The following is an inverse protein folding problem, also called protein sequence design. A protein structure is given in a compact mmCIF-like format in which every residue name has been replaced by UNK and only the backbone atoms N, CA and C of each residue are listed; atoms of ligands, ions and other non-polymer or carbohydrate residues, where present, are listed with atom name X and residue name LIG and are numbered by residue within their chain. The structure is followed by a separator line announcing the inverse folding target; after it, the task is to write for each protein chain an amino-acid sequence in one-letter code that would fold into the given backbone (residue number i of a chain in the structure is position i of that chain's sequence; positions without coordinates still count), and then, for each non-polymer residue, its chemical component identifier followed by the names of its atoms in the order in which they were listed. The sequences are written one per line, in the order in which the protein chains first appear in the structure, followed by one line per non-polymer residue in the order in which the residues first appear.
data_IF_393835252404
#
_entry.id   IF_393835252404
#
_cell.length_a   1.000
_cell.length_b   1.000
_cell.length_c   1.000
_cell.angle_alpha   90.00
_cell.angle_beta   90.00
_cell.angle_gamma   90.00
#
_symmetry.space_group_name_H-M   'P 1'
#
loop_
_entity.id
_entity.type
_entity.pdbx_description
1 polymer ?
#
# COMPACT_ATOMS: atom_id res chain seq x y z
N UNK A 1 26.21 -2.41 -33.83
CA UNK A 1 27.66 -3.08 -34.25
C UNK A 1 28.37 -2.95 -32.94
N UNK A 2 28.74 -3.93 -31.80
CA UNK A 2 29.29 -4.60 -31.70
C UNK A 2 29.57 -5.63 -30.51
N UNK A 3 29.19 -6.65 -31.00
CA UNK A 3 29.44 -8.05 -30.48
C UNK A 3 30.52 -8.37 -28.93
N UNK A 4 30.13 -8.77 -28.15
CA UNK A 4 31.42 -9.48 -27.35
C UNK A 4 30.81 -10.76 -26.69
N UNK A 5 31.63 -11.48 -26.59
CA UNK A 5 31.71 -13.05 -26.86
C UNK A 5 31.62 -13.76 -25.78
N UNK A 6 31.17 -15.08 -25.67
CA UNK A 6 31.15 -16.18 -25.02
C UNK A 6 32.52 -16.58 -23.49
N UNK A 7 32.55 -17.16 -22.89
CA UNK A 7 33.43 -17.99 -22.73
C UNK A 7 32.43 -19.38 -21.60
N UNK A 8 32.57 -20.50 -22.17
CA UNK A 8 32.21 -21.71 -21.12
C UNK A 8 33.78 -21.68 -20.42
N UNK A 9 33.16 -22.51 -19.26
CA UNK A 9 34.11 -23.76 -18.91
C UNK A 9 33.30 -24.79 -18.01
N UNK A 10 33.46 -25.92 -18.91
CA UNK A 10 32.99 -27.23 -18.36
C UNK A 10 34.28 -27.92 -16.73
N UNK A 11 33.63 -28.52 -15.78
CA UNK A 11 34.51 -29.59 -14.95
C UNK A 11 33.74 -30.33 -14.22
N UNK A 12 33.41 -30.90 -13.75
CA UNK A 12 33.97 -32.29 -13.75
C UNK A 12 33.23 -32.89 -12.20
N UNK A 13 32.62 -34.14 -12.21
CA UNK A 13 32.25 -34.52 -11.07
C UNK A 13 33.10 -35.38 -10.09
N UNK A 14 32.51 -35.67 -9.18
CA UNK A 14 33.00 -37.20 -8.43
C UNK A 14 32.05 -37.27 -7.59
N UNK A 15 31.66 -39.37 -7.54
CA UNK A 15 31.13 -40.31 -6.91
C UNK A 15 31.96 -40.41 -5.58
N UNK A 16 31.22 -41.12 -4.56
CA UNK A 16 31.15 -41.54 -3.78
C UNK A 16 30.34 -42.48 -3.10
N UNK A 17 30.32 -43.54 -3.35
CA UNK A 17 29.61 -44.59 -2.74
C UNK A 17 30.04 -45.32 -1.13
N UNK A 18 29.30 -45.09 -0.60
CA UNK A 18 29.82 -46.43 1.36
C UNK A 18 27.88 -46.84 1.44
N UNK A 19 27.83 -47.81 1.29
CA UNK A 19 27.49 -49.16 1.43
C UNK A 19 26.83 -49.05 3.64
N UNK A 20 25.63 -49.38 3.72
CA UNK A 20 25.21 -50.88 4.15
C UNK A 20 25.58 -51.30 5.53
N UNK A 21 24.67 -51.17 6.80
CA UNK A 21 24.54 -52.58 7.85
C UNK A 21 22.88 -52.29 8.22
N UNK A 22 22.19 -53.12 8.05
CA UNK A 22 20.70 -53.64 8.57
C UNK A 22 20.73 -54.70 10.05
N UNK A 23 20.34 -54.32 11.16
CA UNK A 23 19.84 -55.31 11.56
C UNK A 23 18.07 -55.57 11.91
N UNK A 24 17.26 -57.06 11.66
CA UNK A 24 16.45 -57.62 12.07
C UNK A 24 16.03 -57.98 13.44
N UNK A 25 14.84 -57.64 14.24
CA UNK A 25 14.42 -58.29 14.89
C UNK A 25 12.77 -58.26 15.10
N UNK A 26 12.27 -59.21 15.27
CA UNK A 26 11.01 -59.97 15.37
C UNK A 26 9.90 -59.33 16.39
N UNK A 27 8.53 -59.59 16.05
CA UNK A 27 7.54 -58.79 16.93
C UNK A 27 7.20 -59.52 18.33
N UNK A 28 7.04 -58.77 19.28
CA UNK A 28 5.79 -59.57 20.56
C UNK A 28 4.79 -59.08 20.66
N UNK A 29 3.56 -59.55 21.29
CA UNK A 29 2.49 -59.94 21.19
C UNK A 29 1.44 -58.60 21.82
N UNK A 30 0.31 -58.23 21.61
CA UNK A 30 -0.89 -57.76 21.89
C UNK A 30 -1.47 -58.31 23.25
N UNK A 31 -1.70 -57.07 24.11
CA UNK A 31 -2.88 -57.26 24.91
C UNK A 31 -4.51 -56.60 24.70
N UNK A 32 -5.24 -57.35 24.11
CA UNK A 32 -6.25 -56.62 23.77
C UNK A 32 -7.30 -55.75 25.59
N UNK A 33 -7.40 -54.55 25.76
CA UNK A 33 -8.42 -54.11 26.33
C UNK A 33 -8.89 -53.09 25.94
N UNK A 34 -10.47 -52.84 25.75
CA UNK A 34 -11.01 -51.95 25.41
C UNK A 34 -11.02 -51.43 26.54
N UNK A 35 -11.12 -49.93 26.46
CA UNK A 35 -11.84 -48.83 27.51
C UNK A 35 -12.12 -47.34 26.86
N UNK A 36 -13.32 -47.26 26.62
CA UNK A 36 -13.64 -45.63 25.77
C UNK A 36 -12.83 -44.62 26.61
N UNK A 37 -12.17 -43.85 26.47
CA UNK A 37 -11.61 -42.55 27.27
C UNK A 37 -12.67 -41.51 26.60
N UNK A 38 -12.71 -40.61 27.29
CA UNK A 38 -13.48 -39.18 27.49
C UNK A 38 -12.74 -38.38 26.45
N UNK A 39 -13.58 -38.09 25.49
CA UNK A 39 -13.46 -37.12 24.37
C UNK A 39 -12.95 -35.53 25.48
N UNK A 40 -11.56 -35.77 25.45
CA UNK A 40 -11.12 -33.96 26.14
C UNK A 40 -10.87 -33.60 24.81
N UNK A 41 -12.10 -32.66 24.36
CA UNK A 41 -11.60 -31.15 23.25
C UNK A 41 -10.37 -30.17 23.65
N UNK A 42 -9.41 -30.86 22.94
CA UNK A 42 -7.86 -29.70 22.99
C UNK A 42 -8.44 -28.59 23.06
N UNK A 43 -8.37 -27.47 24.18
CA UNK A 43 -8.20 -26.14 23.26
C UNK A 43 -7.50 -26.36 22.11
N UNK A 44 -7.70 -25.27 21.09
CA UNK A 44 -7.04 -24.81 19.70
C UNK A 44 -5.72 -24.30 20.10
N UNK A 45 -4.76 -24.49 19.21
CA UNK A 45 -3.40 -23.83 19.49
C UNK A 45 -3.98 -22.26 19.23
N UNK A 46 -3.12 -21.39 19.78
CA UNK A 46 -2.97 -20.14 19.48
C UNK A 46 -2.59 -20.08 18.50
N UNK A 47 -3.33 -18.92 17.40
CA UNK A 47 -2.40 -19.26 16.00
C UNK A 47 -1.20 -18.71 16.09
N UNK A 48 -0.50 -19.43 15.17
CA UNK A 48 1.01 -19.02 15.03
C UNK A 48 0.98 -17.65 14.71
N UNK A 49 2.04 -16.78 14.97
CA UNK A 49 2.61 -15.59 14.69
C UNK A 49 3.73 -15.41 13.68
N UNK A 50 3.51 -16.77 13.20
CA UNK A 50 4.73 -16.49 12.14
C UNK A 50 3.74 -16.32 10.49
N UNK A 51 5.05 -15.99 9.72
CA UNK A 51 4.98 -16.28 8.17
C UNK A 51 5.19 -16.95 7.99
N UNK A 52 4.55 -18.01 6.61
CA UNK A 52 4.66 -19.00 6.07
C UNK A 52 4.39 -18.83 4.36
N UNK A 53 5.65 -19.50 3.48
CA UNK A 53 5.54 -19.67 1.96
C UNK A 53 3.97 -20.57 1.92
N UNK A 54 3.17 -19.83 0.76
CA UNK A 54 1.88 -20.18 0.69
C UNK A 54 1.74 -20.46 -0.34
N UNK A 55 0.83 -21.55 -1.28
CA UNK A 55 0.66 -21.30 -2.61
C UNK A 55 -0.42 -20.25 -3.24
N UNK A 56 -0.40 -19.31 -4.25
CA UNK A 56 -1.47 -18.44 -4.30
C UNK A 56 -2.90 -19.51 -5.56
N UNK A 57 -3.93 -19.31 -4.89
CA UNK A 57 -4.81 -20.48 -5.28
C UNK A 57 -5.92 -19.58 -6.33
N UNK A 58 -5.45 -20.39 -7.77
CA UNK A 58 -6.17 -19.46 -8.77
C UNK A 58 -7.06 -20.67 -9.64
N UNK A 59 -8.39 -20.12 -9.66
CA UNK A 59 -9.15 -20.68 -10.41
C UNK A 59 -8.41 -21.12 -12.20
N UNK A 60 -9.45 -21.69 -12.50
CA UNK A 60 -8.77 -22.12 -13.91
C UNK A 60 -8.83 -20.93 -15.10
N UNK A 61 -10.38 -20.59 -14.83
CA UNK A 61 -10.69 -19.14 -15.69
C UNK A 61 -9.84 -17.77 -14.97
N UNK A 62 -9.29 -17.76 -14.44
CA UNK A 62 -8.16 -16.97 -13.71
C UNK A 62 -6.81 -17.13 -13.90
N UNK A 63 -6.15 -18.11 -15.04
CA UNK A 63 -5.00 -18.73 -14.58
C UNK A 63 -3.67 -18.14 -15.69
N UNK A 64 -4.75 -17.02 -16.48
CA UNK A 64 -3.49 -16.21 -17.61
C UNK A 64 -2.53 -15.39 -16.56
N UNK A 65 -1.24 -14.93 -17.03
CA UNK A 65 -0.12 -14.34 -17.10
C UNK A 65 -0.60 -13.23 -15.48
N UNK A 66 0.17 -12.80 -14.96
CA UNK A 66 1.09 -13.85 -14.56
C UNK A 66 1.10 -15.11 -13.55
N UNK A 67 -0.49 -15.48 -13.65
CA UNK A 67 -0.96 -16.79 -13.18
C UNK A 67 -0.88 -18.46 -13.84
N UNK A 68 -0.13 -18.37 -15.19
CA UNK A 68 0.20 -19.59 -16.10
C UNK A 68 0.56 -20.41 -15.50
N UNK A 69 1.64 -19.63 -14.63
CA UNK A 69 2.93 -20.58 -13.65
C UNK A 69 2.62 -20.26 -12.31
N UNK A 70 2.85 -21.29 -11.66
CA UNK A 70 2.82 -21.50 -9.99
C UNK A 70 3.27 -20.26 -9.55
N UNK A 71 2.67 -19.30 -8.52
CA UNK A 71 2.84 -18.50 -7.52
C UNK A 71 2.88 -19.31 -6.03
N UNK A 72 4.01 -18.51 -5.09
CA UNK A 72 4.25 -18.80 -3.78
C UNK A 72 4.22 -17.01 -3.53
N UNK A 73 3.45 -16.73 -2.58
CA UNK A 73 3.08 -15.64 -1.24
C UNK A 73 4.00 -16.26 -0.21
N UNK A 74 4.05 -15.34 0.54
CA UNK A 74 4.25 -15.13 1.96
C UNK A 74 3.20 -14.76 2.94
N UNK A 75 2.55 -15.67 3.60
CA UNK A 75 1.58 -15.38 4.76
C UNK A 75 1.23 -15.60 6.18
N UNK A 76 0.82 -15.05 6.67
CA UNK A 76 0.30 -15.77 8.03
C UNK A 76 -0.07 -16.93 8.03
N UNK A 77 1.12 -17.69 8.78
CA UNK A 77 0.89 -19.16 9.00
C UNK A 77 -0.79 -19.53 9.13
N UNK A 78 -1.30 -20.51 7.88
CA UNK A 78 -2.64 -21.24 7.64
C UNK A 78 -3.29 -20.40 7.11
N UNK A 79 -2.99 -18.88 6.72
CA UNK A 79 -4.01 -18.36 6.18
C UNK A 79 -3.76 -18.83 4.25
N UNK A 80 -4.63 -18.00 3.63
CA UNK A 80 -4.96 -18.43 2.71
C UNK A 80 -4.96 -17.33 1.27
N UNK A 81 -3.91 -17.22 0.62
CA UNK A 81 -4.26 -16.43 -0.71
C UNK A 81 -4.85 -17.00 -1.89
N UNK A 82 -5.37 -16.16 -2.68
CA UNK A 82 -6.14 -16.71 -3.62
C UNK A 82 -6.68 -15.30 -4.48
N UNK A 83 -6.10 -15.42 -5.91
CA UNK A 83 -6.86 -15.19 -6.78
C UNK A 83 -8.35 -14.64 -7.10
N UNK A 84 -9.19 -13.67 -6.43
CA UNK A 84 -10.40 -13.35 -6.23
C UNK A 84 -11.57 -12.66 -7.69
N UNK A 85 -10.46 -12.04 -7.95
CA UNK A 85 -10.97 -11.23 -9.78
C UNK A 85 -9.75 -11.17 -10.43
N UNK A 86 -9.88 -10.75 -11.45
CA UNK A 86 -8.91 -10.36 -12.59
C UNK A 86 -9.58 -9.40 -13.40
N UNK A 87 -8.98 -7.69 -13.19
CA UNK A 87 -9.46 -6.50 -13.76
C UNK A 87 -8.11 -5.88 -13.99
N UNK A 88 -8.17 -5.01 -14.98
CA UNK A 88 -6.78 -4.24 -15.70
C UNK A 88 -6.76 -3.17 -14.89
N UNK A 89 -5.61 -2.93 -13.98
CA UNK A 89 -4.93 -1.94 -13.45
C UNK A 89 -5.37 -1.64 -12.25
N UNK A 90 -6.42 -2.14 -11.30
CA UNK A 90 -7.03 -1.91 -10.11
C UNK A 90 -6.02 -1.47 -9.25
N UNK A 91 -6.70 0.06 -8.39
CA UNK A 91 -5.69 1.18 -7.67
C UNK A 91 -7.15 1.31 -6.73
N UNK A 92 -7.21 2.10 -5.96
CA UNK A 92 -7.72 2.07 -4.22
C UNK A 92 -9.16 1.16 -4.48
N UNK A 93 -9.46 0.71 -3.44
CA UNK A 93 -10.47 -0.08 -3.19
C UNK A 93 -11.21 0.77 -1.82
N UNK A 94 -12.90 0.34 -2.08
CA UNK A 94 -13.51 0.87 -1.04
C UNK A 94 -14.99 -0.44 -0.51
N UNK A 95 -14.86 -0.91 0.70
CA UNK A 95 -16.34 -1.75 0.76
C UNK A 95 -17.68 -0.28 1.09
N UNK A 96 -18.52 -1.05 -0.02
CA UNK A 96 -19.77 -0.27 0.47
C UNK A 96 -20.99 -0.81 1.54
N UNK A 97 -21.46 0.22 2.02
CA UNK A 97 -22.41 -0.29 3.20
C UNK A 97 -23.40 -1.31 2.62
N UNK A 98 -23.35 -2.14 1.51
CA UNK A 98 -23.91 -3.36 0.90
C UNK A 98 -23.15 -4.59 1.47
N UNK A 99 -22.13 -4.21 1.41
CA UNK A 99 -21.01 -5.15 1.37
C UNK A 99 -20.37 -5.96 -0.19
N UNK A 100 -20.63 -4.89 -1.04
CA UNK A 100 -19.92 -4.89 -1.82
C UNK A 100 -18.23 -4.04 -2.69
N UNK A 101 -17.21 -4.93 -2.80
CA UNK A 101 -15.81 -4.23 -2.96
C UNK A 101 -16.13 -3.33 -4.42
N UNK A 102 -15.88 -1.86 -4.50
CA UNK A 102 -15.25 -0.83 -5.03
C UNK A 102 -14.25 -0.88 -5.61
N UNK A 103 -13.69 -0.53 -6.73
CA UNK A 103 -12.29 -1.09 -7.30
C UNK A 103 -12.01 0.54 -7.83
N UNK A 104 -11.19 1.50 -8.41
CA UNK A 104 -10.86 2.27 -8.86
C UNK A 104 -10.09 1.81 -10.22
N UNK A 105 -10.43 1.98 -11.39
CA UNK A 105 -9.69 1.79 -12.57
C UNK A 105 -8.98 3.29 -13.60
N UNK A 106 -8.38 4.09 -13.22
CA UNK A 106 -7.93 5.59 -13.40
C UNK A 106 -7.68 5.07 -14.51
N UNK A 107 -6.65 4.19 -15.33
CA UNK A 107 -6.72 4.31 -16.99
C UNK A 107 -7.54 4.04 -17.64
N UNK A 108 -9.08 3.49 -17.49
CA UNK A 108 -10.16 3.76 -17.46
C UNK A 108 -11.42 4.21 -17.65
N UNK A 109 -10.87 5.49 -16.38
CA UNK A 109 -11.99 6.32 -16.26
C UNK A 109 -13.36 5.72 -15.37
N UNK A 110 -13.21 4.49 -14.62
CA UNK A 110 -14.22 3.67 -14.27
C UNK A 110 -14.21 3.48 -12.44
N UNK A 111 -15.07 3.49 -11.81
CA UNK A 111 -15.14 2.48 -10.65
C UNK A 111 -16.13 1.48 -10.90
N UNK A 112 -15.21 0.46 -10.89
CA UNK A 112 -15.80 -0.85 -10.90
C UNK A 112 -16.72 -1.51 -9.68
N UNK A 113 -17.45 -2.34 -9.48
CA UNK A 113 -18.24 -2.56 -8.25
C UNK A 113 -18.04 -4.59 -8.59
N UNK A 114 -17.50 -4.83 -7.87
CA UNK A 114 -17.59 -6.51 -7.27
C UNK A 114 -18.69 -6.81 -6.56
N UNK A 115 -19.63 -7.67 -6.90
CA UNK A 115 -20.94 -8.31 -5.44
C UNK A 115 -20.10 -9.72 -5.12
N UNK A 116 -19.92 -9.85 -4.39
CA UNK A 116 -19.19 -11.21 -3.45
C UNK A 116 -20.64 -12.22 -4.17
N UNK A 117 -19.57 -13.85 -4.10
CA UNK A 117 -20.76 -14.76 -4.63
C UNK A 117 -20.05 -15.64 -4.00
N UNK A 118 -21.03 -16.57 -3.27
CA UNK A 118 -21.36 -18.14 -2.93
C UNK A 118 -20.48 -19.24 -3.47
N UNK A 119 -20.52 -18.70 -4.98
CA UNK A 119 -19.45 -20.06 -5.62
C UNK A 119 -17.94 -19.21 -5.83
N UNK A 120 -17.75 -17.85 -5.14
CA UNK A 120 -16.09 -17.93 -4.81
C UNK A 120 -15.53 -16.74 -5.99
N UNK A 121 -16.36 -16.62 -7.01
CA UNK A 121 -15.96 -15.41 -7.97
C UNK A 121 -17.03 -14.49 -7.66
N UNK A 122 -16.86 -13.17 -7.95
CA UNK A 122 -17.62 -12.03 -7.88
C UNK A 122 -17.89 -11.58 -9.02
N UNK A 123 -19.27 -11.50 -9.09
CA UNK A 123 -19.90 -10.58 -10.35
C UNK A 123 -19.13 -9.08 -10.22
N UNK A 124 -18.87 -8.85 -11.36
CA UNK A 124 -18.16 -7.41 -11.69
C UNK A 124 -19.39 -6.67 -12.86
N UNK A 125 -19.37 -5.79 -11.97
CA UNK A 125 -20.10 -4.40 -12.92
C UNK A 125 -19.67 -2.91 -13.05
N UNK A 126 -19.87 -2.37 -13.81
CA UNK A 126 -19.33 -0.94 -13.95
C UNK A 126 -20.43 0.01 -13.07
N UNK A 127 -19.71 0.41 -11.85
CA UNK A 127 -20.92 1.61 -11.38
C UNK A 127 -20.67 3.03 -11.48
N UNK A 128 -19.42 3.51 -11.85
CA UNK A 128 -19.47 4.24 -13.15
C UNK A 128 -18.52 4.52 -14.05
N UNK A 129 -18.52 5.49 -14.78
CA UNK A 129 -17.85 5.56 -16.00
C UNK A 129 -17.70 7.05 -16.33
N UNK A 130 -16.68 7.27 -17.66
CA UNK A 130 -16.59 8.69 -17.81
C UNK A 130 -15.74 9.49 -16.94
N UNK A 131 -15.46 8.77 -16.07
CA UNK A 131 -14.28 9.93 -14.98
C UNK A 131 -12.75 9.86 -15.63
N UNK A 132 -12.36 11.34 -14.75
CA UNK A 132 -10.95 11.92 -15.07
C UNK A 132 -10.51 11.27 -14.29
N UNK A 133 -9.42 9.88 -14.36
CA UNK A 133 -8.87 9.09 -13.60
C UNK A 133 -8.87 8.66 -12.46
N UNK A 134 -10.35 8.16 -11.91
CA UNK A 134 -11.06 8.04 -10.79
C UNK A 134 -9.53 7.43 -9.49
N UNK A 135 -9.25 7.53 -8.62
CA UNK A 135 -8.48 7.28 -7.88
C UNK A 135 -8.76 6.39 -6.37
N UNK A 136 -9.17 7.90 -5.40
CA UNK A 136 -9.35 7.73 -4.09
C UNK A 136 -10.87 7.30 -3.90
N UNK A 137 -11.56 6.35 -3.48
CA UNK A 137 -12.77 6.30 -2.68
C UNK A 137 -13.16 6.00 -1.36
N UNK A 138 -13.82 6.77 -0.92
CA UNK A 138 -14.39 6.56 0.42
C UNK A 138 -16.03 6.79 0.54
N UNK A 139 -16.55 6.42 1.88
CA UNK A 139 -17.85 6.31 2.08
C UNK A 139 -17.85 7.16 3.20
N UNK A 140 -18.95 8.53 3.78
CA UNK A 140 -19.54 8.43 4.87
C UNK A 140 -20.71 8.23 4.83
N UNK A 141 -21.14 6.79 5.78
CA UNK A 141 -23.06 6.86 5.54
C UNK A 141 -22.86 6.23 4.52
N UNK A 142 -24.39 6.55 3.44
CA UNK A 142 -24.75 6.34 1.86
C UNK A 142 -23.97 7.49 1.30
N UNK A 143 -22.86 7.88 1.59
CA UNK A 143 -22.12 8.74 0.01
C UNK A 143 -21.13 8.20 -0.12
N UNK A 144 -20.80 8.18 -1.11
CA UNK A 144 -20.02 7.99 -2.37
C UNK A 144 -18.85 9.04 -2.51
N UNK A 145 -17.60 9.08 -1.78
CA UNK A 145 -16.88 9.96 -2.44
C UNK A 145 -15.62 9.49 -3.43
N UNK A 146 -15.80 10.25 -4.83
CA UNK A 146 -14.85 9.78 -5.26
C UNK A 146 -13.71 11.08 -5.66
N UNK A 147 -12.78 10.79 -5.80
CA UNK A 147 -11.35 11.68 -6.01
C UNK A 147 -11.05 10.88 -8.04
N UNK A 148 -11.39 11.96 -8.46
CA UNK A 148 -10.63 12.77 -9.97
C UNK A 148 -9.47 13.16 -10.20
N UNK A 149 -8.48 12.95 -11.18
CA UNK A 149 -7.54 14.18 -10.77
C UNK A 149 -7.79 15.49 -10.70
N UNK A 150 -9.09 15.92 -11.65
CA UNK A 150 -8.79 17.31 -11.61
C UNK A 150 -10.19 18.01 -10.20
N UNK A 151 -10.67 16.75 -9.69
CA UNK A 151 -12.16 17.52 -8.85
C UNK A 151 -12.30 15.88 -7.73
N UNK A 152 -12.79 16.68 -6.82
CA UNK A 152 -13.53 15.38 -5.94
C UNK A 152 -14.65 15.37 -6.12
N UNK A 153 -15.80 14.57 -6.02
CA UNK A 153 -17.01 14.37 -6.48
C UNK A 153 -17.33 13.21 -5.06
N UNK A 154 -19.08 13.55 -4.80
CA UNK A 154 -19.53 12.99 -3.79
C UNK A 154 -20.77 12.39 -4.55
N UNK A 155 -21.50 10.78 -4.56
CA UNK A 155 -22.59 10.36 -4.94
C UNK A 155 -23.70 10.02 -3.47
N UNK A 156 -25.08 9.83 -4.02
CA UNK A 156 -25.78 9.59 -3.09
C UNK A 156 -25.44 7.93 -3.58
N UNK A 157 -25.39 6.99 -2.57
CA UNK A 157 -25.10 5.48 -3.22
C UNK A 157 -26.53 4.53 -2.22
N UNK A 158 -26.80 4.08 -3.09
CA UNK A 158 -28.26 3.54 -2.45
C UNK A 158 -27.90 2.22 -3.60
N UNK A 159 -28.71 1.13 -3.17
CA UNK A 159 -28.93 -0.29 -3.88
C UNK A 159 -28.45 -0.90 -5.10
N UNK A 160 -26.82 -0.35 -4.41
CA UNK A 160 -26.19 -0.63 -5.60
C UNK A 160 -25.59 0.23 -6.99
N UNK A 161 -25.95 1.12 -6.44
CA UNK A 161 -26.32 2.90 -7.42
C UNK A 161 -25.58 3.73 -7.04
N UNK A 162 -24.61 4.28 -7.45
CA UNK A 162 -23.96 5.93 -6.93
C UNK A 162 -24.84 6.72 -8.20
N UNK A 163 -25.73 7.95 -6.88
CA UNK A 163 -26.37 8.84 -8.09
C UNK A 163 -26.20 10.30 -7.72
N UNK A 164 -26.83 11.22 -8.41
CA UNK A 164 -26.98 12.67 -7.65
C UNK A 164 -25.86 13.34 -7.38
N UNK A 165 -24.48 13.27 -8.59
CA UNK A 165 -23.13 13.88 -8.37
C UNK A 165 -23.02 15.25 -8.05
N UNK A 166 -22.19 15.65 -7.14
CA UNK A 166 -22.02 16.87 -6.54
C UNK A 166 -20.38 17.11 -6.62
N UNK A 167 -19.82 18.00 -6.86
CA UNK A 167 -18.78 18.36 -7.01
C UNK A 167 -18.28 18.89 -5.27
N UNK A 168 -17.56 18.40 -4.28
CA UNK A 168 -17.22 18.57 -3.66
C UNK A 168 -15.88 19.76 -3.64
N UNK A 169 -15.04 20.01 -4.40
CA UNK A 169 -13.58 20.15 -4.92
C UNK A 169 -13.74 20.16 -6.09
N UNK A 170 -13.14 21.37 -6.96
CA UNK A 170 -13.28 21.07 -8.56
C UNK A 170 -12.12 22.37 -9.31
N UNK A 171 -11.64 21.96 -9.72
CA UNK A 171 -10.33 22.92 -10.54
C UNK A 171 -8.96 22.78 -10.07
N UNK A 172 -9.00 21.05 -9.36
CA UNK A 172 -7.87 20.92 -8.71
C UNK A 172 -6.71 20.81 -10.14
N UNK A 173 -5.57 20.91 -9.68
CA UNK A 173 -4.22 20.60 -10.90
C UNK A 173 -3.90 18.95 -11.14
N UNK A 174 -4.08 19.07 -12.36
CA UNK A 174 -4.16 17.49 -12.93
C UNK A 174 -3.05 17.70 -14.60
N UNK A 175 -3.02 16.70 -14.90
CA UNK A 175 -1.86 16.28 -16.55
C UNK A 175 -2.73 17.13 -17.56
N UNK A 176 -3.31 18.02 -17.54
CA UNK A 176 -4.05 18.93 -18.41
C UNK A 176 -4.20 20.37 -18.01
N UNK A 177 -4.21 20.79 -16.89
CA UNK A 177 -3.90 21.69 -16.12
C UNK A 177 -3.05 22.65 -17.29
N UNK A 178 -2.92 23.60 -18.07
CA UNK A 178 -2.13 24.50 -18.96
C UNK A 178 -0.64 24.93 -18.18
N UNK A 179 -0.60 25.52 -17.08
CA UNK A 179 0.23 25.86 -16.81
C UNK A 179 1.66 24.27 -16.29
N UNK A 180 1.15 23.40 -16.12
CA UNK A 180 1.69 22.21 -16.02
C UNK A 180 2.07 21.28 -17.42
N UNK A 181 1.78 21.72 -18.11
CA UNK A 181 1.63 21.28 -19.82
C UNK A 181 2.08 19.80 -20.19
N UNK A 182 1.67 19.13 -19.10
CA UNK A 182 1.75 17.46 -19.23
C UNK A 182 2.36 17.32 -18.26
N UNK A 183 3.34 17.75 -17.47
CA UNK A 183 3.99 17.34 -16.38
C UNK A 183 3.24 17.46 -15.13
N UNK A 184 2.95 16.44 -14.38
CA UNK A 184 2.13 16.26 -13.41
C UNK A 184 2.78 14.78 -13.40
N UNK A 185 3.44 14.53 -12.37
CA UNK A 185 4.19 13.18 -12.22
C UNK A 185 2.61 12.19 -11.09
N UNK A 186 2.52 13.28 -9.97
CA UNK A 186 1.25 12.49 -8.97
C UNK A 186 -0.27 13.51 -9.32
N UNK A 187 -0.26 13.17 -10.13
CA UNK A 187 -2.21 13.61 -10.74
C UNK A 187 -3.32 13.08 -10.20
N UNK A 188 -3.16 11.88 -9.62
CA UNK A 188 -4.29 10.99 -8.99
C UNK A 188 -4.11 11.47 -7.35
N UNK A 189 -5.42 11.57 -6.92
CA UNK A 189 -5.59 11.84 -5.75
C UNK A 189 -6.35 11.02 -4.96
N UNK A 190 -6.25 10.93 -3.54
CA UNK A 190 -6.73 10.33 -2.67
C UNK A 190 -7.81 11.24 -2.01
N UNK A 191 -9.03 10.78 -1.28
CA UNK A 191 -9.71 11.18 -0.54
C UNK A 191 -10.20 10.23 0.89
N UNK A 192 -10.51 11.17 2.15
CA UNK A 192 -11.22 10.14 3.26
C UNK A 192 -12.06 11.27 3.81
N UNK A 193 -12.63 11.11 4.34
CA UNK A 193 -14.20 11.80 5.06
C UNK A 193 -14.10 11.41 6.78
N UNK A 194 -13.90 12.43 7.33
CA UNK A 194 -14.28 12.47 8.99
C UNK A 194 -15.59 12.29 9.66
N UNK A 195 -15.29 11.63 10.34
CA UNK A 195 -16.71 11.69 11.47
C UNK A 195 -17.64 12.87 11.71
N UNK A 196 -16.74 14.21 11.41
CA UNK A 196 -17.73 15.28 11.73
C UNK A 196 -18.00 15.66 10.31
N UNK A 197 -17.55 14.85 9.15
CA UNK A 197 -18.06 15.14 7.53
C UNK A 197 -17.20 15.91 6.92
N UNK A 198 -16.12 16.46 7.71
CA UNK A 198 -14.74 16.81 6.82
C UNK A 198 -14.43 16.44 5.45
N UNK A 199 -14.12 16.93 4.40
CA UNK A 199 -13.51 15.94 3.18
C UNK A 199 -12.01 16.10 3.14
N UNK A 200 -11.28 15.35 3.58
CA UNK A 200 -9.37 15.54 3.35
C UNK A 200 -9.11 15.06 2.12
N UNK A 201 -8.81 15.52 1.08
CA UNK A 201 -8.02 14.83 -0.33
C UNK A 201 -6.80 15.86 -0.58
N UNK A 202 -5.84 14.46 -1.02
CA UNK A 202 -4.60 14.59 -1.36
C UNK A 202 -4.24 15.74 -2.95
N UNK A 203 -3.20 16.55 -2.84
CA UNK A 203 -3.17 17.41 -4.16
C UNK A 203 -1.36 17.05 -4.05
N UNK A 204 -0.68 15.79 -5.03
CA UNK A 204 0.50 15.41 -5.23
C UNK A 204 1.49 16.30 -5.91
N UNK A 205 2.53 16.31 -5.71
CA UNK A 205 3.76 17.06 -6.24
C UNK A 205 3.13 16.99 -7.97
N UNK A 206 4.23 17.89 -8.82
CA UNK A 206 4.57 18.26 -9.94
C UNK A 206 5.51 17.19 -10.42
N UNK A 207 6.60 17.27 -9.57
CA UNK A 207 7.11 15.73 -9.60
C UNK A 207 8.60 15.40 -8.43
N UNK A 208 9.52 15.22 -9.04
CA UNK A 208 10.44 14.62 -7.89
C UNK A 208 11.04 16.06 -6.51
N UNK A 209 11.38 17.50 -7.50
CA UNK A 209 11.74 18.38 -6.85
C UNK A 209 10.70 19.21 -7.50
N UNK A 210 10.03 20.18 -6.52
CA UNK A 210 9.47 21.51 -7.30
C UNK A 210 9.35 22.64 -6.13
N UNK A 211 9.98 23.77 -6.05
CA UNK A 211 9.31 24.50 -4.90
C UNK A 211 8.52 25.45 -5.50
N UNK A 212 7.86 25.58 -6.60
CA UNK A 212 7.11 26.04 -7.14
C UNK A 212 5.67 25.51 -6.76
N UNK A 213 5.76 24.13 -6.34
CA UNK A 213 4.51 23.23 -5.84
C UNK A 213 3.54 23.95 -4.31
N UNK A 214 4.78 24.74 -3.66
CA UNK A 214 4.71 25.29 -2.27
C UNK A 214 3.88 26.53 -2.39
N UNK A 215 3.99 27.15 -3.52
CA UNK A 215 3.24 28.51 -3.74
C UNK A 215 2.35 28.56 -5.00
N UNK A 216 1.91 27.59 -4.96
CA UNK A 216 1.07 27.52 -6.45
C UNK A 216 -0.74 27.68 -5.65
N UNK A 217 -1.47 28.08 -6.64
CA UNK A 217 -2.96 28.27 -5.90
C UNK A 217 -3.59 27.15 -7.27
N UNK A 218 -4.08 25.95 -6.02
CA UNK A 218 -4.02 25.33 -5.12
C UNK A 218 -2.30 25.16 -4.93
N UNK A 219 -1.78 25.19 -3.41
CA UNK A 219 -0.57 24.74 -3.33
C UNK A 219 -0.59 22.90 -3.43
N UNK A 220 0.31 22.56 -4.50
CA UNK A 220 1.04 20.92 -4.36
C UNK A 220 1.86 20.31 -3.14
N UNK A 221 1.84 19.12 -3.02
CA UNK A 221 1.95 18.55 -2.33
C UNK A 221 1.83 19.01 -0.78
N UNK A 222 0.05 18.90 -0.92
CA UNK A 222 -0.57 19.10 0.07
C UNK A 222 -1.76 18.25 0.13
N UNK A 223 -2.48 18.03 1.85
CA UNK A 223 -3.38 17.56 2.22
C UNK A 223 -4.02 18.65 2.09
N UNK A 224 -5.31 18.58 1.56
CA UNK A 224 -6.80 19.82 1.61
C UNK A 224 -7.73 19.64 2.42
N UNK A 225 -8.63 20.16 2.81
CA UNK A 225 -9.73 20.12 3.79
C UNK A 225 -10.67 20.99 3.10
N UNK A 226 -11.92 20.22 3.06
CA UNK A 226 -13.14 21.18 3.16
C UNK A 226 -13.93 20.88 3.78
N UNK A 227 -14.09 21.81 4.81
CA UNK A 227 -14.95 21.41 6.12
C UNK A 227 -16.20 21.03 6.24
N UNK A 228 -17.19 20.67 7.35
CA UNK A 228 -18.52 19.91 7.52
C UNK A 228 -19.07 21.27 6.97
N UNK A 229 -20.05 20.54 6.05
CA UNK A 229 -21.22 20.92 5.44
C UNK A 229 -20.82 21.85 4.03
N UNK A 230 -19.46 21.68 3.57
CA UNK A 230 -19.26 22.27 2.29
C UNK A 230 -18.47 23.38 2.90
N UNK A 231 -18.09 23.89 1.56
CA UNK A 231 -16.62 25.70 1.42
C UNK A 231 -16.37 25.11 1.10
N UNK A 232 -15.05 25.88 1.04
CA UNK A 232 -14.09 26.31 0.24
C UNK A 232 -12.81 25.12 0.57
N UNK A 233 -12.54 24.87 0.06
CA UNK A 233 -10.92 23.72 0.43
C UNK A 233 -9.80 24.58 1.18
N UNK A 234 -9.27 24.25 2.10
CA UNK A 234 -7.85 24.84 2.49
C UNK A 234 -6.84 23.66 2.48
N UNK A 235 -5.58 24.40 3.01
CA UNK A 235 -4.56 23.74 3.09
C UNK A 235 -5.02 22.91 4.79
N UNK A 236 -4.64 21.81 4.71
CA UNK A 236 -4.79 21.20 6.01
C UNK A 236 -3.49 20.49 6.97
N UNK A 237 -2.46 19.94 5.47
CA UNK A 237 -1.22 19.53 5.98
C UNK A 237 -0.16 19.76 4.39
N UNK A 238 0.80 20.66 4.87
CA UNK A 238 1.84 20.54 3.39
C UNK A 238 2.84 20.01 3.51
N UNK A 239 3.89 20.07 2.90
CA UNK A 239 5.05 19.34 2.48
C UNK A 239 4.99 17.53 2.24
N UNK A 240 3.95 16.83 2.23
CA UNK A 240 3.04 16.22 1.56
C UNK A 240 3.19 15.78 0.29
N UNK A 241 5.10 15.66 -0.50
CA UNK A 241 5.48 15.12 -2.05
C UNK A 241 3.94 14.20 -2.56
N UNK A 242 3.61 13.11 -2.49
CA UNK A 242 2.52 12.24 -2.73
C UNK A 242 1.95 11.42 -1.81
N UNK A 243 0.87 12.15 -1.37
CA UNK A 243 0.16 11.61 0.06
C UNK A 243 -0.77 10.51 -0.58
N UNK A 244 -0.50 9.41 -1.30
CA UNK A 244 -1.39 8.21 -2.33
C UNK A 244 -2.37 7.93 -1.18
N UNK A 245 -1.76 7.56 0.23
CA UNK A 245 -2.72 6.65 1.29
C UNK A 245 -2.96 7.53 1.88
N UNK A 246 -4.35 7.55 1.94
CA UNK A 246 -4.98 8.59 3.04
C UNK A 246 -6.42 8.15 3.79
N UNK A 247 -6.31 8.12 5.17
CA UNK A 247 -7.47 7.37 5.82
C UNK A 247 -7.63 7.86 7.04
N UNK A 248 -8.79 7.71 8.04
CA UNK A 248 -9.04 8.02 9.09
C UNK A 248 -8.85 6.99 10.02
N UNK A 249 -8.27 7.45 10.83
CA UNK A 249 -7.98 6.37 12.15
C UNK A 249 -8.84 5.83 13.17
N UNK A 250 -9.21 4.73 13.94
CA UNK A 250 -10.22 4.56 15.05
C UNK A 250 -10.24 5.40 16.11
N UNK A 251 -9.21 6.89 16.19
CA UNK A 251 -9.47 7.70 16.72
C UNK A 251 -9.97 8.98 16.06
N UNK A 252 -10.50 9.02 14.67
CA UNK A 252 -10.94 9.90 14.02
C UNK A 252 -9.67 10.87 13.57
N UNK A 253 -8.57 10.42 13.74
CA UNK A 253 -7.37 11.37 13.34
C UNK A 253 -6.86 10.96 11.85
N UNK A 254 -6.73 11.90 11.22
CA UNK A 254 -5.60 11.89 9.51
C UNK A 254 -4.77 10.95 9.96
N UNK A 255 -4.58 10.36 8.94
CA UNK A 255 -3.28 9.37 8.54
C UNK A 255 -2.80 9.61 6.63
N UNK A 256 -1.67 10.00 6.43
CA UNK A 256 -1.54 9.50 5.23
C UNK A 256 0.23 9.04 5.06
N UNK A 257 -0.05 8.23 4.11
CA UNK A 257 1.03 7.21 3.46
C UNK A 257 2.12 8.12 2.40
N UNK A 258 3.40 8.54 2.70
CA UNK A 258 3.64 9.66 1.62
C UNK A 258 4.90 8.71 1.03
N UNK A 259 4.67 9.14 -0.68
CA UNK A 259 5.84 8.37 -1.82
C UNK A 259 6.54 9.53 -1.55
N UNK A 260 8.05 9.04 -0.57
CA UNK A 260 8.97 10.38 -0.58
C UNK A 260 9.74 10.90 -2.03
N UNK A 261 10.75 11.52 -1.76
CA UNK A 261 11.52 11.85 -3.14
C UNK A 261 12.47 11.38 -3.79
N UNK A 262 13.18 10.97 -4.77
CA UNK A 262 14.67 9.85 -5.57
C UNK A 262 15.42 11.14 -5.12
N UNK A 263 16.86 10.04 -5.08
CA UNK A 263 17.37 10.77 -5.09
C UNK A 263 18.38 11.83 -4.64
N UNK A 264 18.05 12.06 -3.48
CA UNK A 264 18.59 12.58 -2.31
C UNK A 264 20.36 12.65 -2.41
N UNK A 265 20.83 14.03 -2.03
CA UNK A 265 21.85 14.18 -1.97
C UNK A 265 22.69 14.38 -1.08
N UNK A 266 23.71 13.73 -0.57
CA UNK A 266 24.70 13.06 0.93
C UNK A 266 24.98 14.73 1.52
N UNK A 267 23.87 14.49 3.08
CA UNK A 267 23.78 15.16 3.51
C UNK A 267 25.22 16.20 4.68
N UNK A 268 26.19 14.92 4.61
CA UNK A 268 27.16 14.99 5.98
C UNK A 268 28.57 15.77 5.34
N UNK A 269 28.95 16.90 6.03
CA UNK A 269 30.26 17.69 5.42
C UNK A 269 31.31 16.76 5.05
N UNK A 270 32.11 16.71 4.02
CA UNK A 270 32.91 15.94 3.71
C UNK A 270 33.11 15.94 2.23
N UNK A 271 33.80 14.83 1.13
CA UNK A 271 34.36 14.73 0.03
C UNK A 271 32.76 14.31 -0.54
N UNK A 272 31.93 14.08 0.05
CA UNK A 272 30.51 13.61 -0.79
C UNK A 272 29.26 14.65 -0.45
N UNK A 273 29.44 15.70 0.35
CA UNK A 273 28.56 16.45 0.39
C UNK A 273 28.01 17.10 -1.25
N UNK A 274 26.81 16.90 -1.20
CA UNK A 274 25.73 17.77 -1.96
C UNK A 274 25.99 16.74 -2.84
N UNK A 275 26.75 15.42 -3.37
CA UNK A 275 26.31 14.38 -4.28
C UNK A 275 25.35 13.51 -3.99
N UNK A 276 24.98 12.64 -5.41
CA UNK A 276 24.11 11.81 -4.96
C UNK A 276 24.55 10.31 -5.33
N UNK A 277 24.60 10.12 -4.26
CA UNK A 277 25.42 8.46 -4.58
C UNK A 277 24.55 7.15 -4.02
N UNK A 278 25.01 6.40 -4.83
CA UNK A 278 23.65 5.14 -5.10
C UNK A 278 23.55 4.43 -3.60
N UNK A 279 24.99 4.59 -2.79
CA UNK A 279 24.64 3.89 -1.16
C UNK A 279 23.58 4.43 -0.72
N UNK A 280 24.01 5.81 -0.57
CA UNK A 280 23.21 6.38 0.53
C UNK A 280 22.19 6.98 0.03
N UNK A 281 21.52 6.80 -1.36
CA UNK A 281 19.92 7.10 -1.73
C UNK A 281 19.09 5.68 -1.54
N UNK A 282 19.90 4.76 -1.82
CA UNK A 282 19.67 3.09 -1.54
C UNK A 282 18.53 3.00 -0.36
N UNK A 283 19.01 3.60 0.75
CA UNK A 283 18.32 3.85 2.32
C UNK A 283 17.69 4.88 2.58
N UNK A 284 17.75 6.61 1.66
CA UNK A 284 17.54 7.75 2.05
C UNK A 284 16.48 8.12 0.93
N UNK A 285 15.80 8.75 0.94
CA UNK A 285 14.93 9.60 2.52
C UNK A 285 14.07 8.04 2.65
N UNK A 286 14.01 7.69 4.40
CA UNK A 286 12.79 6.65 4.31
C UNK A 286 11.40 7.18 3.73
N UNK A 287 10.26 6.54 3.67
CA UNK A 287 9.35 6.82 3.46
C UNK A 287 8.02 7.34 4.56
N UNK A 288 7.33 7.74 4.73
CA UNK A 288 6.59 8.50 5.87
C UNK A 288 5.22 8.05 5.79
N UNK A 289 4.83 7.45 7.31
CA UNK A 289 3.32 6.82 7.51
C UNK A 289 3.16 8.40 8.64
N UNK A 290 2.79 9.26 8.66
CA UNK A 290 2.33 10.12 9.15
C UNK A 290 1.10 10.57 9.97
N UNK A 291 0.85 10.65 11.05
CA UNK A 291 -0.34 11.22 12.20
C UNK A 291 -0.53 12.77 11.61
N UNK A 292 -1.99 13.46 10.78
CA UNK A 292 -1.82 14.54 10.34
C UNK A 292 -2.98 15.57 11.31
N UNK A 293 -2.74 16.71 11.50
CA UNK A 293 -3.30 17.55 11.89
C UNK A 293 -3.45 19.46 11.39
N UNK A 294 -4.09 20.14 11.95
CA UNK A 294 -4.27 21.25 11.29
C UNK A 294 -2.88 22.00 11.51
N UNK A 295 -2.12 22.23 9.88
CA UNK A 295 -0.89 23.04 10.00
C UNK A 295 0.05 22.45 9.94
N UNK A 296 0.43 20.87 9.64
CA UNK A 296 1.23 19.79 10.35
C UNK A 296 2.40 19.74 8.52
N UNK A 297 3.65 20.42 9.03
CA UNK A 297 4.41 20.51 8.02
C UNK A 297 4.92 19.04 7.96
N UNK A 298 5.20 18.13 6.88
CA UNK A 298 5.93 16.76 6.02
C UNK A 298 7.13 17.21 5.58
N UNK A 299 7.94 18.79 5.92
CA UNK A 299 9.01 19.06 4.72
C UNK A 299 9.31 19.61 3.50
N UNK A 300 9.04 18.30 2.70
CA UNK A 300 9.19 17.98 1.37
C UNK A 300 8.96 19.81 0.56
N UNK A 301 9.80 20.14 -0.18
CA UNK A 301 10.86 19.51 -0.68
C UNK A 301 12.14 20.29 0.14
N UNK A 302 12.30 20.90 0.73
CA UNK A 302 13.01 21.33 1.84
C UNK A 302 13.69 20.42 3.04
N UNK A 303 12.92 19.21 3.56
CA UNK A 303 13.49 18.46 4.37
C UNK A 303 13.24 17.28 4.17
N UNK A 304 13.78 16.32 4.55
CA UNK A 304 13.61 14.79 4.46
C UNK A 304 13.76 14.20 5.72
N UNK A 305 12.73 13.20 5.67
CA UNK A 305 12.73 12.23 7.57
C UNK A 305 14.24 11.58 6.62
N UNK A 306 14.43 11.06 8.43
CA UNK A 306 15.75 10.60 8.72
C UNK A 306 15.59 9.67 9.73
N UNK A 307 16.32 8.23 9.81
CA UNK A 307 16.86 7.52 11.14
C UNK A 307 15.73 6.04 11.04
N UNK A 308 15.50 5.89 11.89
CA UNK A 308 14.91 4.16 12.64
C UNK A 308 13.20 4.63 11.95
N UNK A 309 12.72 3.19 12.09
CA UNK A 309 11.52 2.97 12.19
C UNK A 309 10.49 3.66 12.40
N UNK A 310 10.07 4.55 13.53
CA UNK A 310 9.32 5.38 14.40
C UNK A 310 10.25 6.67 14.57
N UNK A 311 9.11 7.77 14.46
CA UNK A 311 9.93 8.86 15.44
C UNK A 311 11.11 9.34 14.31
N UNK A 312 10.57 10.00 13.26
CA UNK A 312 12.07 9.93 12.38
C UNK A 312 11.73 12.08 12.61
N UNK A 313 13.10 12.11 12.70
CA UNK A 313 13.39 13.52 12.75
C UNK A 313 13.71 13.97 11.07
N UNK A 314 13.49 15.09 11.01
CA UNK A 314 14.29 16.50 9.63
C UNK A 314 14.98 16.32 9.62
N UNK A 315 15.91 15.88 8.53
CA UNK A 315 17.20 16.53 7.92
C UNK A 315 16.57 17.57 6.84
N UNK A 316 17.93 18.42 6.68
CA UNK A 316 18.07 19.29 5.98
C UNK A 316 18.38 18.72 4.39
N UNK A 317 17.49 18.88 3.20
CA UNK A 317 17.45 18.95 1.96
C UNK A 317 18.58 20.09 1.51
N UNK A 318 20.21 19.20 0.94
CA UNK A 318 21.07 19.99 0.86
C UNK A 318 21.02 20.43 -0.74
N UNK A 319 20.43 20.12 -1.33
CA UNK A 319 19.91 20.45 -2.84
C UNK A 319 18.57 21.75 -3.18
N UNK A 320 18.39 21.95 -2.10
CA UNK A 320 16.81 22.22 -2.25
C UNK A 320 16.97 23.60 -0.75
N UNK A 321 17.46 23.51 0.49
CA UNK A 321 18.00 24.19 1.16
C UNK A 321 18.80 24.07 1.74
N UNK A 322 20.02 24.40 0.73
CA UNK A 322 21.41 24.31 1.58
C UNK A 322 21.75 25.17 2.47
N UNK A 323 21.28 26.20 2.65
CA UNK A 323 21.67 27.35 3.79
C UNK A 323 21.03 27.23 5.15
N UNK A 324 19.38 26.53 5.03
CA UNK A 324 18.46 26.30 6.11
C UNK A 324 17.61 27.42 5.77
N UNK A 325 17.59 28.39 5.17
CA UNK A 325 16.53 29.45 4.87
C UNK A 325 15.44 29.31 4.61
N UNK A 326 15.36 27.67 3.71
CA UNK A 326 14.04 27.39 3.19
C UNK A 326 12.95 27.40 4.25
N UNK A 327 13.34 26.28 5.07
CA UNK A 327 12.24 25.73 6.09
C UNK A 327 13.36 25.19 7.38
N UNK A 328 13.26 25.52 8.34
CA UNK A 328 13.50 24.94 9.57
C UNK A 328 13.44 23.40 10.18
N UNK A 329 14.54 22.47 9.43
CA UNK A 329 14.17 21.01 9.47
C UNK A 329 14.15 20.63 10.69
N UNK A 330 15.03 21.39 11.91
CA UNK A 330 14.87 21.00 13.06
C UNK A 330 13.79 21.13 14.05
N UNK A 331 12.75 22.08 13.60
CA UNK A 331 11.59 22.42 14.36
C UNK A 331 10.55 21.81 13.73
N UNK A 332 10.54 20.70 13.17
CA UNK A 332 9.52 19.97 12.61
C UNK A 332 9.75 18.82 13.41
N UNK A 333 8.15 18.91 14.05
CA UNK A 333 7.53 17.19 14.56
C UNK A 333 8.02 15.93 13.74
N UNK A 334 8.56 15.04 14.64
CA UNK A 334 9.17 14.04 14.16
C UNK A 334 7.78 13.26 13.19
N UNK A 335 8.21 12.29 12.14
CA UNK A 335 7.28 11.40 11.43
C UNK A 335 7.33 10.40 12.75
N UNK A 336 5.94 10.05 12.55
CA UNK A 336 5.16 8.42 13.29
C UNK A 336 5.86 7.47 13.10
N UNK A 337 5.61 6.92 11.94
CA UNK A 337 6.41 5.71 10.96
C UNK A 337 6.90 5.89 9.55
N UNK A 338 8.03 4.93 9.76
CA UNK A 338 8.11 4.74 8.39
C UNK A 338 8.21 3.27 7.57
N UNK A 339 8.31 3.78 6.41
CA UNK A 339 8.41 2.25 5.07
C UNK A 339 9.64 1.73 5.09
N UNK A 340 10.55 2.45 5.62
CA UNK A 340 11.90 2.63 4.58
C UNK A 340 12.09 3.16 3.60
N UNK A 341 13.18 3.46 3.24
CA UNK A 341 13.51 4.22 1.72
C UNK A 341 12.81 3.44 0.29
N UNK A 342 12.65 3.84 -0.19
CA UNK A 342 11.79 3.57 -1.94
C UNK A 342 10.94 2.84 -1.65
N UNK A 343 10.00 2.50 -0.34
CA UNK A 343 9.35 1.40 -0.32
C UNK A 343 7.86 1.69 -1.50
N UNK A 344 8.06 3.03 -2.00
CA UNK A 344 6.41 3.44 -2.54
C UNK A 344 4.77 2.69 -2.02
N UNK A 345 4.86 3.49 -0.85
CA UNK A 345 3.58 3.24 -0.36
C UNK A 345 2.55 3.61 -1.12
N UNK A 346 1.44 3.15 -0.87
CA UNK A 346 0.30 3.38 -1.88
C UNK A 346 -1.25 3.50 -1.16
N UNK A 347 -1.53 2.76 -1.21
CA UNK A 347 -3.56 2.74 -0.39
C UNK A 347 -3.35 2.52 0.94
N UNK A 348 -3.91 3.25 1.70
CA UNK A 348 -4.10 2.92 3.47
C UNK A 348 -5.08 3.07 3.82
N UNK A 349 -5.54 1.81 4.66
CA UNK A 349 -7.03 1.21 5.06
C UNK A 349 -6.53 0.81 6.58
N UNK A 350 -7.76 1.59 7.98
CA UNK A 350 -7.71 1.00 8.95
C UNK A 350 -8.48 -0.20 9.29
N UNK A 351 -7.59 -0.97 9.84
CA UNK A 351 -8.98 -2.25 10.31
C UNK A 351 -9.00 -2.11 11.97
N UNK A 352 -10.34 -2.13 12.07
CA UNK A 352 -10.67 -1.84 13.53
C UNK A 352 -12.30 -2.87 13.69
N UNK A 353 -11.30 -4.11 14.19
CA UNK A 353 -12.04 -5.52 13.86
C UNK A 353 -12.32 -5.65 12.77
N UNK A 354 -13.18 -7.15 13.09
CA UNK A 354 -13.12 -7.93 11.51
C UNK A 354 -12.26 -9.42 11.07
N UNK A 355 -10.99 -9.00 11.55
CA UNK A 355 -10.24 -9.44 11.25
C UNK A 355 -9.11 -10.44 12.50
N UNK A 356 -8.58 -11.72 12.75
CA UNK A 356 -8.49 -12.36 13.72
C UNK A 356 -7.30 -11.56 14.22
N UNK A 357 -6.59 -11.75 15.75
CA UNK A 357 -5.40 -11.08 16.25
C UNK A 357 -4.29 -11.82 15.16
N UNK A 358 -3.46 -11.50 15.86
CA UNK A 358 -2.79 -9.96 15.97
C UNK A 358 -3.48 -8.73 14.80
N UNK A 359 -4.13 -9.00 14.18
CA UNK A 359 -4.52 -8.44 13.22
C UNK A 359 -5.71 -7.65 13.04
N UNK A 360 -6.71 -7.77 14.14
CA UNK A 360 -7.57 -7.19 14.65
C UNK A 360 -7.62 -5.67 14.33
N UNK A 361 -6.45 -5.10 15.37
CA UNK A 361 -6.70 -3.64 15.00
C UNK A 361 -5.57 -2.78 14.65
N UNK A 362 -5.58 -2.58 13.44
CA UNK A 362 -4.29 -1.89 12.70
C UNK A 362 -4.40 -0.86 11.67
N UNK A 363 -3.10 -0.63 10.87
CA UNK A 363 -3.34 0.02 9.54
C UNK A 363 -2.53 -0.93 8.37
N UNK A 364 -3.40 -1.09 7.27
CA UNK A 364 -2.86 -1.84 5.97
C UNK A 364 -2.53 -1.31 5.34
N UNK A 365 -1.31 -1.38 4.47
CA UNK A 365 -0.22 -0.40 3.34
C UNK A 365 0.05 -1.30 2.17
N UNK A 366 -0.74 -0.69 0.93
CA UNK A 366 -0.07 -1.68 -0.27
C UNK A 366 1.69 -0.72 -0.66
N UNK A 367 2.36 -1.76 -0.71
CA UNK A 367 3.98 -1.35 -0.72
C UNK A 367 4.30 -1.70 -2.24
N UNK A 368 4.47 -0.49 -3.23
CA UNK A 368 4.58 -1.13 -4.15
C UNK A 368 6.18 -1.64 -4.91
N UNK A 369 7.15 -1.67 -4.39
CA UNK A 369 8.40 -1.81 -4.40
C UNK A 369 9.53 -1.00 -4.67
N UNK A 370 10.62 -0.81 -4.36
CA UNK A 370 11.36 0.08 -5.57
C UNK A 370 12.07 -0.29 -7.18
N UNK A 371 12.12 0.99 -7.90
CA UNK A 371 12.98 0.94 -9.01
C UNK A 371 13.80 1.62 -9.21
N UNK A 372 14.55 2.06 -7.29
CA UNK A 372 16.06 3.00 -7.55
C UNK A 372 16.56 2.71 -6.25
N UNK A 373 16.72 1.32 -5.74
CA UNK A 373 17.59 0.60 -4.82
C UNK A 373 18.19 -0.51 -5.18
N UNK A 374 19.05 -0.93 -4.75
CA UNK A 374 20.08 -1.84 -4.63
C UNK A 374 20.30 -2.32 -3.15
N UNK A 375 19.87 -3.77 -2.55
CA UNK A 375 18.98 -4.52 -3.65
C UNK A 375 17.74 -4.06 -3.78
N UNK A 376 17.09 -4.43 -4.61
CA UNK A 376 15.20 -4.08 -4.69
C UNK A 376 14.61 -4.47 -3.55
N UNK A 377 13.39 -3.22 -3.07
CA UNK A 377 12.40 -3.61 -1.58
C UNK A 377 11.45 -4.51 -2.67
N UNK A 378 11.04 -5.42 -2.23
CA UNK A 378 10.06 -6.29 -2.64
C UNK A 378 8.88 -5.79 -2.16
N UNK A 379 7.66 -5.71 -3.26
CA UNK A 379 6.45 -5.56 -2.86
C UNK A 379 6.07 -6.21 -1.70
N UNK A 380 4.96 -5.51 -0.80
CA UNK A 380 4.14 -6.37 -0.37
C UNK A 380 3.06 -6.07 0.48
N UNK A 381 2.05 -6.01 1.30
CA UNK A 381 1.16 -5.65 2.12
C UNK A 381 1.66 -5.31 3.47
N UNK A 382 2.11 -4.14 3.86
CA UNK A 382 2.14 -3.79 5.19
C UNK A 382 1.23 -4.23 6.37
N UNK A 383 1.71 -4.64 7.49
CA UNK A 383 0.32 -4.10 8.59
C UNK A 383 0.97 -3.35 9.49
N UNK A 384 0.49 -2.54 10.21
CA UNK A 384 1.18 -1.83 11.44
C UNK A 384 0.03 -1.50 12.72
N UNK A 385 0.49 -2.47 13.57
CA UNK A 385 -0.64 -2.75 14.76
C UNK A 385 -1.08 -1.10 15.65
N UNK A 386 -2.36 -0.83 15.75
CA UNK A 386 -3.07 0.09 16.07
C UNK A 386 -3.12 -0.14 17.66
N UNK A 387 -2.26 0.43 18.66
CA UNK A 387 -2.12 0.22 20.00
C UNK A 387 -1.93 1.98 20.75
N UNK A 388 -2.37 2.25 21.77
CA UNK A 388 -2.54 3.41 22.72
C UNK A 388 -2.86 4.74 21.13
N UNK A 389 -3.67 4.89 20.66
CA UNK A 389 -3.90 5.52 19.84
C UNK A 389 -2.96 6.01 19.09
N UNK A 390 -2.26 5.30 18.26
CA UNK A 390 -0.79 5.38 17.08
C UNK A 390 -0.48 3.78 16.85
N UNK A 391 0.22 4.18 15.61
CA UNK A 391 0.75 3.08 15.27
C UNK A 391 2.22 2.40 15.76
N UNK A 392 2.34 1.20 15.92
CA UNK A 392 3.25 0.41 15.99
C UNK A 392 4.09 0.20 15.11
N UNK A 393 5.25 -0.75 14.90
CA UNK A 393 6.17 -1.03 13.59
C UNK A 393 5.77 -1.54 12.61
N UNK A 394 5.93 -1.56 11.56
CA UNK A 394 5.93 -2.08 10.08
C UNK A 394 6.23 -3.87 10.41
N UNK A 395 4.80 -4.39 10.03
CA UNK A 395 5.06 -6.10 10.24
C UNK A 395 4.64 -6.51 8.28
N UNK A 396 5.13 -7.34 7.88
CA UNK A 396 4.54 -8.03 6.36
C UNK A 396 3.89 -9.03 6.98
N UNK A 397 2.37 -8.11 6.18
CA UNK A 397 1.61 -8.98 6.29
C UNK A 397 1.42 -10.23 5.04
N UNK A 398 1.54 -9.52 3.63
CA UNK A 398 1.68 -10.49 2.45
C UNK A 398 2.60 -9.93 2.09
N UNK A 399 3.58 -11.30 1.68
CA UNK A 399 5.25 -10.74 0.97
C UNK A 399 4.88 -11.81 -0.59
N UNK A 400 6.18 -12.03 -1.12
CA UNK A 400 6.57 -13.02 -2.12
C UNK A 400 6.20 -12.41 -3.93
N UNK A 401 5.74 -11.67 -3.49
CA UNK A 401 5.57 -10.76 -5.07
C UNK A 401 7.06 -11.08 -5.79
N UNK A 402 7.91 -10.86 -5.06
CA UNK A 402 9.32 -10.42 -6.08
C UNK A 402 9.82 -11.88 -6.20
N UNK A 403 10.57 -11.98 -7.45
CA UNK A 403 11.54 -13.00 -7.57
C UNK A 403 12.71 -13.23 -7.33
N UNK A 404 13.87 -14.44 -7.27
CA UNK A 404 15.18 -13.92 -6.61
C UNK A 404 15.49 -13.43 -7.60
N UNK A 405 15.45 -13.37 -9.07
CA UNK A 405 15.99 -12.50 -9.80
C UNK A 405 16.07 -11.06 -9.89
N UNK A 406 15.29 -10.75 -8.59
CA UNK A 406 14.20 -8.93 -8.39
C UNK A 406 13.07 -9.06 -9.72
N UNK A 407 12.82 -10.18 -10.94
CA UNK A 407 12.12 -9.53 -11.01
C UNK A 407 10.54 -9.64 -10.11
N UNK A 408 9.38 -8.96 -10.81
CA UNK A 408 8.12 -9.02 -10.01
C UNK A 408 6.93 -9.63 -10.50
N UNK A 409 6.04 -10.45 -9.73
CA UNK A 409 4.68 -11.41 -10.59
C UNK A 409 3.36 -10.57 -9.98
N UNK A 410 3.51 -9.48 -8.92
CA UNK A 410 2.91 -8.49 -8.22
C UNK A 410 3.25 -7.44 -7.97
N UNK A 411 2.13 -6.36 -7.63
CA UNK A 411 2.75 -5.01 -7.06
C UNK A 411 1.47 -4.24 -6.07
N UNK A 412 0.98 -5.14 -4.96
CA UNK A 412 0.27 -4.71 -4.18
C UNK A 412 -0.12 -3.33 -4.08
N UNK A 413 -1.54 -2.32 -4.75
CA UNK A 413 -1.64 -0.92 -4.38
C UNK A 413 -2.54 -0.76 -3.44
N UNK A 414 -3.55 -1.33 -2.93
CA UNK A 414 -4.20 -0.92 -1.80
C UNK A 414 -4.56 -2.79 -1.14
N UNK A 415 -4.66 -2.73 0.20
CA UNK A 415 -5.37 -3.66 0.77
C UNK A 415 -6.86 -3.49 1.72
N UNK A 416 -7.65 -3.74 1.90
CA UNK A 416 -8.36 -3.45 2.61
C UNK A 416 -9.68 -4.39 3.41
N UNK A 417 -9.94 -4.19 4.71
CA UNK A 417 -10.33 -5.30 5.31
C UNK A 417 -12.21 -5.53 4.94
N UNK A 418 -12.55 -6.74 4.39
CA UNK A 418 -13.96 -7.23 4.06
C UNK A 418 -14.95 -7.68 5.51
N UNK A 419 -16.19 -7.26 4.76
CA UNK A 419 -16.91 -8.23 6.05
C UNK A 419 -17.07 -9.55 6.21
N UNK A 420 -16.18 -10.45 5.24
CA UNK A 420 -16.03 -11.49 5.85
C UNK A 420 -15.09 -12.52 6.58
N UNK A 421 -14.27 -10.89 6.84
CA UNK A 421 -12.92 -11.32 7.94
C UNK A 421 -11.80 -11.92 7.18
N UNK A 422 -11.75 -11.41 5.50
CA UNK A 422 -10.48 -11.40 4.88
C UNK A 422 -10.04 -10.30 4.55
N UNK A 423 -9.03 -10.08 3.67
CA UNK A 423 -8.42 -8.69 3.29
C UNK A 423 -8.53 -9.14 1.55
N UNK A 424 -8.67 -7.87 0.97
CA UNK A 424 -9.13 -7.82 -0.48
C UNK A 424 -7.51 -6.57 -0.35
N UNK A 425 -7.12 -7.21 -2.12
CA UNK A 425 -5.37 -6.51 -2.23
C UNK A 425 -5.83 -5.95 -3.42
N UNK A 426 -5.85 -5.03 -4.03
CA UNK A 426 -5.76 -4.92 -5.26
C UNK A 426 -4.02 -4.56 -5.78
N UNK A 427 -3.67 -5.24 -6.87
CA UNK A 427 -2.39 -5.32 -7.67
C UNK A 427 -2.46 -5.01 -8.78
N UNK A 428 -1.63 -4.00 -9.58
CA UNK A 428 -1.86 -3.14 -10.71
C UNK A 428 -1.24 -3.53 -11.85
N UNK A 429 -0.03 -4.41 -11.24
CA UNK A 429 0.77 -5.23 -12.16
C UNK A 429 0.48 -6.72 -12.60
N UNK A 430 0.22 -6.86 -11.65
CA UNK A 430 -0.87 -8.60 -11.90
C UNK A 430 -2.08 -8.82 -12.59
N UNK A 431 -2.95 -7.05 -12.60
CA UNK A 431 -4.39 -7.17 -13.02
C UNK A 431 -5.15 -8.00 -12.47
N UNK A 432 -5.05 -8.34 -11.10
CA UNK A 432 -5.57 -8.91 -10.18
C UNK A 432 -6.33 -8.20 -8.68
N UNK A 433 -7.44 -8.97 -8.10
CA UNK A 433 -7.67 -8.33 -6.81
C UNK A 433 -7.25 -10.03 -6.26
N UNK A 434 -6.53 -10.22 -5.34
CA UNK A 434 -6.58 -11.25 -4.30
C UNK A 434 -7.66 -11.20 -3.14
N UNK A 435 -7.79 -11.91 -2.77
CA UNK A 435 -8.63 -12.68 -1.36
C UNK A 435 -7.58 -13.59 -0.31
N UNK A 436 -6.85 -12.48 0.77
CA UNK A 436 -6.49 -13.18 2.19
C UNK A 436 -7.09 -13.37 3.00
N UNK A 437 -7.48 -14.91 3.28
CA UNK A 437 -8.52 -15.42 4.35
C UNK A 437 -7.73 -16.35 5.16
N UNK A 438 -8.43 -15.74 6.44
CA UNK A 438 -7.45 -16.28 8.05
C UNK A 438 -8.25 -18.24 7.82
N UNK A 439 -7.61 -18.89 8.47
CA UNK A 439 -8.26 -20.07 8.80
C UNK A 439 -9.46 -20.51 8.74
#
# INVERSE_FOLDING_TARGET
MRAWLRHNRTGAALLGVALLAGCTDAPAPQPTSSSAAPTTTTPAAPPATGLAAAPVQVAADRAEAPFDEPREAVVPQGWTLSVWARTAKPRLAAWTPDGELLVSVPSEGRVLRFTPSADGAPEESVLLDGLDQPHGLAFAGSTLYVAQSDQIDAYDYADGAAVNPRTVAGGLPDGRSPELRGAYAHALKSVAVGDDGAVFFSIGSTGNISAEDRTADPPRATIMRVPPGGGPAAPFATGVRNGTGLAIAPDGAVWTAVNGRDNVAFPEPGPDYGQVIPEYVDDHPPEQLAKLAPGRELGWPYCNSDGGPADLPFIRDVQTNPDGNQLDCASLPPVEQSFGAHSAPLGLSFVDGGLPEPYASGALVGIHGSWNRQPPRPPEVSFYPWRDGGLGNQQTLVGGFQNQDGSRWGRPVAAVAGPDGAVYITDDDADAIYRLAPP
#
